data_IF_718629560043
#
_entry.id   IF_718629560043
#
_cell.length_a   1.000
_cell.length_b   1.000
_cell.length_c   1.000
_cell.angle_alpha   90.00
_cell.angle_beta   90.00
_cell.angle_gamma   90.00
#
_symmetry.space_group_name_H-M   'P 1'
#
loop_
_entity.id
_entity.type
_entity.pdbx_description
1 polymer ?
#
# COMPACT_ATOMS: atom_id res chain seq x y z
N UNK A 1 11.89 11.91 1.20
CA UNK A 1 10.67 12.75 -0.31
C UNK A 1 12.65 13.30 -1.20
N UNK A 2 13.01 12.89 -2.07
CA UNK A 2 13.59 14.24 -2.86
C UNK A 2 12.72 15.15 -3.77
N UNK A 3 13.78 16.23 -3.59
CA UNK A 3 12.99 17.83 -3.33
C UNK A 3 12.17 17.51 -4.91
N UNK A 4 12.35 16.46 -5.67
CA UNK A 4 11.70 16.88 -7.54
C UNK A 4 10.15 15.76 -7.10
N UNK A 5 10.19 15.22 -6.20
CA UNK A 5 9.06 13.92 -6.04
C UNK A 5 7.59 14.81 -6.29
N UNK A 6 7.60 15.89 -5.86
CA UNK A 6 6.61 16.23 -6.02
C UNK A 6 6.07 17.20 -7.16
N UNK A 7 6.70 17.45 -7.86
CA UNK A 7 6.93 17.89 -9.38
C UNK A 7 6.33 16.73 -10.42
N UNK A 8 7.11 15.64 -10.04
CA UNK A 8 6.93 14.72 -10.87
C UNK A 8 5.67 14.01 -10.52
N UNK A 9 4.61 13.85 -9.62
CA UNK A 9 4.11 13.83 -9.07
C UNK A 9 2.85 14.54 -9.60
N UNK A 10 3.12 15.43 -10.21
CA UNK A 10 2.28 16.39 -10.67
C UNK A 10 2.06 16.04 -12.26
N UNK A 11 3.43 15.89 -12.51
CA UNK A 11 3.43 15.74 -14.60
C UNK A 11 2.80 14.32 -14.74
N UNK A 12 3.14 13.34 -13.65
CA UNK A 12 2.48 12.17 -13.84
C UNK A 12 1.34 11.69 -13.92
N UNK A 13 -0.13 12.51 -12.79
CA UNK A 13 -1.27 12.79 -12.87
C UNK A 13 -1.56 14.12 -14.19
N UNK A 14 -1.31 14.74 -14.33
CA UNK A 14 -1.18 15.50 -15.47
C UNK A 14 -1.49 14.64 -16.90
N UNK A 15 -1.05 13.08 -17.26
CA UNK A 15 -1.27 12.60 -17.96
C UNK A 15 -3.27 12.05 -18.22
N UNK A 16 -3.91 12.17 -17.52
CA UNK A 16 -5.12 11.79 -17.36
C UNK A 16 -5.45 13.51 -18.15
N UNK A 17 -4.76 14.14 -18.98
CA UNK A 17 -5.65 14.86 -19.61
C UNK A 17 -5.72 14.39 -20.98
N UNK A 18 -4.55 13.47 -21.33
CA UNK A 18 -4.27 12.83 -22.72
C UNK A 18 -4.92 11.76 -22.60
N UNK A 19 -5.53 11.35 -21.64
CA UNK A 19 -5.72 9.59 -21.58
C UNK A 19 -7.56 9.59 -20.42
N UNK A 20 -8.49 10.67 -21.00
CA UNK A 20 -9.96 10.62 -20.02
C UNK A 20 -10.19 9.40 -19.77
N UNK A 21 -9.95 9.15 -18.32
CA UNK A 21 -10.76 7.73 -17.83
C UNK A 21 -9.19 6.84 -17.57
N UNK A 22 -8.23 7.25 -17.47
CA UNK A 22 -6.81 6.89 -17.04
C UNK A 22 -6.90 6.89 -15.69
N UNK A 23 -6.12 5.95 -15.01
CA UNK A 23 -6.35 5.94 -13.38
C UNK A 23 -4.65 5.77 -13.08
N UNK A 24 -4.28 6.90 -11.61
CA UNK A 24 -3.07 6.83 -11.51
C UNK A 24 -2.81 6.56 -9.89
N UNK A 25 -1.74 5.50 -9.93
CA UNK A 25 -1.70 4.94 -8.19
C UNK A 25 -0.86 5.20 -7.54
N UNK A 26 -0.31 5.57 -6.39
CA UNK A 26 1.10 5.51 -6.36
C UNK A 26 1.37 4.16 -5.24
N UNK A 27 2.35 3.81 -5.21
CA UNK A 27 2.86 2.53 -4.67
C UNK A 27 3.97 3.26 -3.29
N UNK A 28 4.00 2.59 -2.30
CA UNK A 28 4.19 2.46 -1.00
C UNK A 28 5.12 1.15 -0.74
N UNK A 29 6.52 1.44 -0.68
CA UNK A 29 7.08 0.59 -0.18
C UNK A 29 8.24 -0.32 -1.58
N UNK A 30 8.59 -0.98 -2.25
CA UNK A 30 8.75 -2.02 -2.59
C UNK A 30 10.12 -2.87 -2.11
N UNK A 31 11.03 -3.73 -2.78
CA UNK A 31 12.32 -4.43 -2.38
C UNK A 31 13.03 -3.90 -1.23
N UNK A 32 13.10 -2.57 -1.85
CA UNK A 32 14.83 -1.45 -1.16
C UNK A 32 13.98 -0.84 -0.40
N UNK A 33 12.87 -0.50 0.35
CA UNK A 33 12.01 0.17 1.46
C UNK A 33 12.18 -0.91 2.74
N UNK A 34 12.33 -2.60 2.65
CA UNK A 34 12.70 -2.84 3.64
C UNK A 34 11.66 -3.48 4.56
N UNK A 35 11.69 -4.98 4.58
CA UNK A 35 10.09 -5.56 5.37
C UNK A 35 9.85 -5.04 6.79
N UNK A 36 11.28 -4.54 8.09
CA UNK A 36 11.05 -4.39 8.94
C UNK A 36 9.98 -3.38 9.18
N UNK A 37 9.97 -1.82 8.21
CA UNK A 37 9.72 -1.00 8.16
C UNK A 37 8.15 -0.74 8.33
N UNK A 38 7.46 -1.78 7.65
CA UNK A 38 6.23 -1.84 7.36
C UNK A 38 5.68 -3.17 8.72
N UNK A 39 6.42 -3.68 8.84
CA UNK A 39 5.83 -4.96 10.42
C UNK A 39 5.65 -3.96 11.33
N UNK A 40 6.92 -3.08 11.47
CA UNK A 40 6.43 -2.01 12.67
C UNK A 40 5.11 -0.85 12.54
N UNK A 41 4.69 -0.61 11.14
CA UNK A 41 3.81 0.57 11.09
C UNK A 41 2.51 -0.70 11.02
N UNK A 42 2.49 -1.48 10.65
CA UNK A 42 1.13 -2.57 10.56
C UNK A 42 0.91 -3.11 12.00
N UNK A 43 2.11 -3.04 12.97
CA UNK A 43 1.68 -3.70 14.21
C UNK A 43 0.77 -2.91 14.99
N UNK A 44 0.44 -1.82 15.40
CA UNK A 44 -0.07 -1.36 16.14
C UNK A 44 -1.87 -0.25 15.41
N UNK A 45 -2.70 -0.68 16.12
CA UNK A 45 -3.53 0.40 15.73
C UNK A 45 -3.28 1.85 15.16
N UNK A 46 -2.42 2.63 16.14
CA UNK A 46 -2.02 4.08 16.01
C UNK A 46 -1.39 4.54 15.22
N UNK A 47 0.11 3.48 13.97
CA UNK A 47 0.43 3.52 13.29
C UNK A 47 0.25 3.35 12.22
N UNK A 48 -0.85 2.22 12.24
CA UNK A 48 -1.92 1.85 10.62
C UNK A 48 -2.56 3.11 10.63
N UNK A 49 -3.32 3.45 11.44
CA UNK A 49 -3.69 5.11 11.17
C UNK A 49 -3.25 6.26 10.93
N UNK A 50 -2.11 6.23 11.51
CA UNK A 50 -0.89 7.07 10.81
C UNK A 50 -0.68 7.53 9.36
N UNK A 51 -0.32 5.80 9.31
CA UNK A 51 0.13 5.42 7.97
C UNK A 51 -1.35 6.00 6.62
N UNK A 52 -2.51 5.40 6.94
CA UNK A 52 -3.78 5.46 6.35
C UNK A 52 -4.08 6.96 6.08
N UNK A 53 -3.77 7.63 6.76
CA UNK A 53 -4.10 9.54 6.98
C UNK A 53 -3.19 10.08 6.30
N UNK A 54 -1.67 9.36 5.98
CA UNK A 54 -0.74 10.10 5.36
C UNK A 54 -0.97 9.95 3.81
N UNK A 55 -0.93 8.50 3.90
CA UNK A 55 -1.36 7.93 2.30
C UNK A 55 -3.01 9.19 1.77
N UNK A 56 -3.88 8.65 1.92
CA UNK A 56 -4.78 9.72 1.69
C UNK A 56 -4.57 11.15 1.69
N UNK A 57 -3.93 12.00 2.92
CA UNK A 57 -3.65 13.18 2.50
C UNK A 57 -2.51 13.07 0.65
N UNK A 58 -1.59 12.34 1.09
CA UNK A 58 -0.93 12.60 -0.32
C UNK A 58 -1.53 12.34 -1.65
N UNK A 59 -2.67 11.18 -1.25
CA UNK A 59 -3.24 11.21 -2.92
C UNK A 59 -4.08 12.59 -3.11
N UNK A 60 -4.30 12.75 -1.98
CA UNK A 60 -5.62 14.19 -2.36
C UNK A 60 -4.50 15.15 -2.85
N UNK A 61 -3.79 14.93 -2.36
CA UNK A 61 -2.59 16.78 -2.64
C UNK A 61 -1.99 16.61 -4.01
N UNK A 62 -1.71 15.44 -4.08
CA UNK A 62 -1.33 15.48 -5.73
C UNK A 62 -2.32 14.87 -7.37
N UNK A 63 -3.36 14.39 -6.20
CA UNK A 63 -4.42 14.02 -7.30
C UNK A 63 -4.35 12.89 -8.00
N UNK A 64 -3.97 11.47 -6.67
CA UNK A 64 -4.17 10.40 -7.32
C UNK A 64 -5.27 9.92 -6.91
N UNK A 65 -6.08 8.65 -8.09
CA UNK A 65 -6.99 7.65 -7.90
C UNK A 65 -6.79 6.45 -6.80
N UNK A 66 -5.45 5.85 -6.57
CA UNK A 66 -5.43 5.20 -5.50
C UNK A 66 -3.44 4.80 -4.96
N UNK A 67 -3.88 3.82 -4.06
CA UNK A 67 -2.81 3.77 -3.31
C UNK A 67 -2.20 1.89 -3.46
N UNK A 68 -1.18 2.06 -3.80
CA UNK A 68 -0.79 0.10 -3.90
C UNK A 68 0.11 0.00 -2.72
N UNK A 69 0.06 -1.28 -1.79
CA UNK A 69 0.57 -1.15 -0.89
C UNK A 69 1.47 -2.41 -1.33
N UNK A 70 3.51 -2.34 -1.24
CA UNK A 70 4.06 -3.13 -2.11
C UNK A 70 4.96 -3.64 -1.20
N UNK A 71 4.36 -4.18 0.24
CA UNK A 71 5.10 -4.78 1.48
C UNK A 71 5.85 -5.94 0.56
N UNK A 72 7.34 -5.88 0.79
CA UNK A 72 7.88 -7.28 0.47
C UNK A 72 8.84 -7.86 1.38
N UNK A 73 8.24 -9.28 2.28
CA UNK A 73 7.14 -9.91 2.14
C UNK A 73 6.29 -9.86 3.48
N UNK A 74 5.25 -9.83 4.30
CA UNK A 74 5.01 -10.06 5.17
C UNK A 74 5.49 -11.32 5.82
N UNK A 75 6.04 -11.40 7.08
CA UNK A 75 6.37 -12.52 8.23
C UNK A 75 7.24 -13.42 7.02
N UNK A 76 8.25 -12.75 6.29
CA UNK A 76 9.62 -13.22 5.72
C UNK A 76 10.98 -12.58 6.49
N UNK A 77 11.16 -13.78 7.32
CA UNK A 77 12.35 -13.95 8.25
C UNK A 77 13.52 -12.97 7.69
N UNK A 78 14.06 -13.33 6.55
CA UNK A 78 15.25 -12.49 5.95
C UNK A 78 14.82 -11.52 5.60
N UNK A 79 13.65 -10.76 5.69
CA UNK A 79 13.26 -9.48 5.72
C UNK A 79 12.96 -8.74 6.88
N UNK A 80 13.09 -9.44 7.72
CA UNK A 80 12.41 -9.13 9.79
C UNK A 80 10.79 -8.69 10.26
N UNK A 81 10.47 -9.80 8.70
CA UNK A 81 9.10 -10.01 9.02
C UNK A 81 8.81 -10.81 10.85
N UNK A 82 7.48 -10.24 11.34
CA UNK A 82 7.48 -11.44 12.29
C UNK A 82 5.97 -12.18 12.23
N UNK A 83 5.65 -13.60 12.48
CA UNK A 83 4.19 -14.12 12.29
C UNK A 83 3.25 -13.81 12.29
N UNK A 84 2.95 -12.50 12.89
CA UNK A 84 1.95 -11.03 13.20
C UNK A 84 1.67 -11.01 12.09
N UNK A 85 2.53 -10.45 10.91
CA UNK A 85 2.47 -9.51 9.79
C UNK A 85 1.55 -9.60 8.91
N UNK A 86 1.16 -11.08 8.23
CA UNK A 86 0.00 -11.58 7.89
C UNK A 86 -1.07 -10.93 8.11
N UNK A 87 -1.63 -11.05 9.52
CA UNK A 87 -2.72 -11.00 10.13
C UNK A 87 -2.99 -9.74 10.22
N UNK A 88 -1.63 -8.71 10.37
CA UNK A 88 -1.71 -7.44 10.88
C UNK A 88 -1.76 -6.50 9.39
N UNK A 89 -1.37 -6.98 7.82
CA UNK A 89 -1.35 -6.71 6.71
C UNK A 89 -3.32 -6.54 6.43
N UNK A 90 -3.81 -7.63 6.89
CA UNK A 90 -5.01 -7.93 6.50
C UNK A 90 -6.24 -6.61 7.21
N UNK A 91 -5.65 -6.68 8.21
CA UNK A 91 -5.84 -5.53 9.24
C UNK A 91 -5.90 -4.32 8.38
N UNK A 92 -4.42 -4.00 8.15
CA UNK A 92 -4.16 -2.60 7.88
C UNK A 92 -5.20 -2.10 6.07
N UNK A 93 -5.06 -3.50 5.84
CA UNK A 93 -5.93 -3.32 4.12
C UNK A 93 -7.40 -3.25 4.10
N UNK A 94 -7.77 -4.18 5.41
CA UNK A 94 -8.94 -3.61 5.76
C UNK A 94 -9.49 -1.62 5.82
N UNK A 95 -8.64 -1.61 7.33
CA UNK A 95 -8.55 -0.52 7.66
C UNK A 95 -8.41 0.71 6.53
N UNK A 96 -7.50 0.95 5.64
CA UNK A 96 -7.34 1.24 4.50
C UNK A 96 -8.80 1.39 3.23
N UNK A 97 -9.23 0.44 3.48
CA UNK A 97 -10.40 0.41 2.29
C UNK A 97 -11.75 1.12 2.94
N UNK A 98 -11.64 0.81 4.05
CA UNK A 98 -12.67 1.36 4.82
C UNK A 98 -12.82 2.88 5.17
N UNK A 99 -11.47 3.64 5.05
CA UNK A 99 -11.01 5.01 5.27
C UNK A 99 -11.09 5.45 3.36
N UNK A 100 -10.75 4.80 2.36
CA UNK A 100 -10.68 5.06 1.18
C UNK A 100 -12.50 5.18 0.85
N UNK A 101 -13.91 4.85 1.59
CA UNK A 101 -14.47 4.76 1.24
C UNK A 101 -15.15 4.32 -0.36
N UNK A 102 -14.46 3.98 -0.77
CA UNK A 102 -14.48 3.44 -2.15
C UNK A 102 -14.47 5.07 -3.24
N UNK A 103 -13.82 6.12 -2.97
CA UNK A 103 -13.12 7.08 -3.50
C UNK A 103 -11.92 6.89 -4.22
N UNK A 104 -11.22 5.75 -3.67
CA UNK A 104 -9.47 5.56 -3.55
C UNK A 104 -9.50 4.48 -4.29
N UNK A 105 -8.57 3.63 -4.91
CA UNK A 105 -8.94 2.23 -5.40
C UNK A 105 -7.41 1.70 -4.20
N UNK A 106 -7.83 0.59 -4.04
CA UNK A 106 -6.39 0.03 -2.97
C UNK A 106 -6.26 -1.20 -3.18
N UNK A 107 -4.92 -1.31 -3.99
CA UNK A 107 -4.13 -2.31 -4.08
C UNK A 107 -3.10 -2.97 -3.20
N UNK A 108 -2.15 -4.08 -3.53
CA UNK A 108 -1.57 -4.64 -2.94
C UNK A 108 -0.43 -5.76 -3.66
N UNK A 109 0.70 -5.61 -3.21
CA UNK A 109 2.00 -6.31 -4.64
C UNK A 109 1.68 -7.88 -3.50
N UNK A 110 1.60 -9.07 -3.98
CA UNK A 110 1.84 -10.10 -3.73
C UNK A 110 2.99 -11.26 -4.31
N UNK A 111 3.39 -11.84 -3.50
CA UNK A 111 4.64 -12.82 -3.82
C UNK A 111 3.69 -13.60 -4.79
N UNK A 112 4.55 -14.05 -6.01
CA UNK A 112 4.10 -15.33 -6.95
C UNK A 112 4.41 -16.39 -6.60
N UNK A 113 5.62 -16.37 -5.31
CA UNK A 113 5.95 -18.03 -4.79
C UNK A 113 4.85 -18.85 -3.88
N UNK A 114 4.53 -20.02 -4.36
CA UNK A 114 3.84 -20.63 -3.74
C UNK A 114 3.43 -21.08 -2.04
N UNK A 115 5.21 -21.06 -1.84
CA UNK A 115 5.33 -20.96 0.00
C UNK A 115 4.93 -19.61 0.32
N UNK A 116 5.40 -18.67 -0.16
CA UNK A 116 4.40 -17.04 0.31
C UNK A 116 2.51 -16.81 -0.07
N UNK A 117 2.20 -17.86 -0.69
CA UNK A 117 1.44 -17.87 -0.60
C UNK A 117 0.23 -18.63 0.07
N UNK A 118 0.68 -19.23 0.60
CA UNK A 118 0.39 -20.63 1.52
C UNK A 118 0.49 -19.57 2.62
N UNK A 119 0.91 -18.60 2.79
CA UNK A 119 0.47 -17.66 4.62
C UNK A 119 -0.25 -16.67 4.54
N UNK A 120 -0.83 -16.33 3.10
CA UNK A 120 -1.79 -15.71 3.07
C UNK A 120 -3.62 -15.98 3.20
N UNK A 121 -4.24 -15.36 4.30
CA UNK A 121 -5.63 -16.30 4.13
C UNK A 121 -6.13 -16.16 3.14
N UNK A 122 -7.40 -16.59 2.69
CA UNK A 122 -8.15 -16.19 1.39
C UNK A 122 -8.99 -15.18 1.82
N UNK A 123 -8.77 -14.53 2.87
CA UNK A 123 -9.94 -13.01 3.37
C UNK A 123 -9.64 -12.01 2.29
N UNK A 124 -8.03 -12.15 1.67
CA UNK A 124 -7.68 -10.70 1.02
C UNK A 124 -8.02 -11.24 -0.53
N UNK A 125 -8.77 -12.29 -1.05
CA UNK A 125 -8.78 -12.46 -2.41
C UNK A 125 -10.35 -12.58 -2.86
N UNK A 126 -11.51 -11.49 -1.83
CA UNK A 126 -12.61 -11.66 -1.62
C UNK A 126 -12.75 -10.03 -1.72
N UNK A 127 -11.40 -9.22 -1.56
CA UNK A 127 -11.87 -7.60 -1.97
C UNK A 127 -11.87 -7.43 -3.37
N UNK A 128 -12.67 -8.46 -4.20
CA UNK A 128 -12.98 -7.75 -5.37
C UNK A 128 -14.27 -7.65 -6.03
#
# INVERSE_FOLDING_TARGET
MNDWDEDFYKEFNALKDRKPGLKTYISVGGWDAGGKVFSDMARFPGTRNAFIKSAIDLMVTYGFDGVDIDWEYPAAADRQGLAEDTKNMVTLMKELHEACQGNYGVTVTLPSSYCMRCTFPSSLEMMK
#
